data_IF_277648918502
#
_entry.id   IF_277648918502
#
_cell.length_a   1.000
_cell.length_b   1.000
_cell.length_c   1.000
_cell.angle_alpha   90.00
_cell.angle_beta   90.00
_cell.angle_gamma   90.00
#
_symmetry.space_group_name_H-M   'P 1'
#
loop_
_entity.id
_entity.type
_entity.pdbx_description
1 polymer ?
#
# COMPACT_ATOMS: atom_id res chain seq x y z
N UNK A 1 -7.21 10.68 31.68
CA UNK A 1 -6.76 11.09 30.42
C UNK A 1 -6.29 10.22 29.84
N UNK A 2 -6.59 9.55 28.64
CA UNK A 2 -6.07 8.41 27.75
C UNK A 2 -5.06 8.83 27.03
N UNK A 3 -3.86 8.52 27.85
CA UNK A 3 -2.63 8.28 26.67
C UNK A 3 -2.99 6.96 26.35
N UNK A 4 -3.60 6.83 25.33
CA UNK A 4 -3.71 5.43 24.24
C UNK A 4 -2.61 6.00 23.30
N UNK A 5 -1.57 4.80 23.77
CA UNK A 5 -0.15 4.63 22.72
C UNK A 5 -0.21 4.87 21.49
N UNK A 6 0.54 6.03 20.80
CA UNK A 6 0.44 6.31 19.83
C UNK A 6 1.71 5.82 19.41
N UNK A 7 1.31 4.04 19.01
CA UNK A 7 2.53 3.69 18.19
C UNK A 7 2.05 3.16 16.66
N UNK A 8 1.43 4.71 16.03
CA UNK A 8 1.30 4.51 14.37
C UNK A 8 2.35 4.51 13.99
N UNK A 9 2.27 3.78 12.59
CA UNK A 9 3.70 4.00 12.08
C UNK A 9 3.18 4.85 10.95
N UNK A 10 4.73 5.73 11.15
CA UNK A 10 5.07 7.03 10.30
C UNK A 10 4.45 6.37 8.88
N UNK A 11 4.37 7.86 8.31
CA UNK A 11 3.73 7.39 6.55
C UNK A 11 5.35 7.39 6.17
N UNK A 12 6.07 6.25 4.98
CA UNK A 12 7.56 6.00 4.41
C UNK A 12 7.48 6.99 3.38
N UNK A 13 6.45 7.61 2.77
CA UNK A 13 6.59 8.46 1.89
C UNK A 13 6.83 10.22 2.62
N UNK A 14 6.30 11.11 3.45
CA UNK A 14 6.76 11.94 4.00
C UNK A 14 7.03 12.02 4.97
N UNK A 15 6.82 11.00 5.82
CA UNK A 15 7.94 10.95 7.15
C UNK A 15 7.59 11.42 8.31
N UNK A 16 6.57 12.31 7.98
CA UNK A 16 5.63 12.99 9.23
C UNK A 16 4.63 13.09 9.89
N UNK A 17 3.36 12.59 9.14
CA UNK A 17 2.29 12.09 9.40
C UNK A 17 2.09 10.39 9.83
N UNK A 18 1.29 9.97 10.18
CA UNK A 18 0.95 8.17 10.76
C UNK A 18 -0.01 7.80 9.40
N UNK A 19 0.16 6.64 9.64
CA UNK A 19 -0.60 5.83 8.73
C UNK A 19 -2.20 5.45 9.26
N UNK A 20 -3.25 5.76 8.81
CA UNK A 20 -4.74 5.56 9.24
C UNK A 20 -5.43 4.60 7.87
N UNK A 21 -6.43 4.07 8.58
CA UNK A 21 -7.33 2.61 8.30
C UNK A 21 -8.14 3.36 7.57
N UNK A 22 -8.40 3.33 6.71
CA UNK A 22 -9.87 4.01 5.95
C UNK A 22 -11.48 3.62 6.82
N UNK A 23 -12.29 4.38 6.92
CA UNK A 23 -13.52 4.01 7.94
C UNK A 23 -13.91 2.63 6.98
N UNK A 24 -14.14 2.44 6.05
CA UNK A 24 -14.45 1.13 5.24
C UNK A 24 -13.39 -0.11 5.50
N UNK A 25 -12.44 0.07 5.97
CA UNK A 25 -11.21 -0.86 5.89
C UNK A 25 -10.38 -1.20 4.31
N UNK A 26 -10.93 -0.71 3.51
CA UNK A 26 -10.40 -1.05 2.08
C UNK A 26 -9.16 -0.42 1.81
N UNK A 27 -8.64 0.93 2.62
CA UNK A 27 -7.10 0.84 2.19
C UNK A 27 -6.66 1.49 3.35
N UNK A 28 -5.30 1.86 3.45
CA UNK A 28 -4.60 2.48 4.26
C UNK A 28 -4.14 4.02 3.79
N UNK A 29 -3.91 4.78 4.45
CA UNK A 29 -3.50 5.92 3.87
C UNK A 29 -2.93 6.70 4.77
N UNK A 30 -2.00 8.06 4.42
CA UNK A 30 -1.51 9.23 5.45
C UNK A 30 -2.64 10.08 5.68
N UNK A 31 -2.03 10.41 7.07
CA UNK A 31 -3.47 11.20 7.93
C UNK A 31 -3.35 12.51 7.15
N UNK A 32 -2.08 13.13 6.84
CA UNK A 32 -2.18 14.18 6.22
C UNK A 32 -2.86 13.87 3.86
N UNK A 33 -3.66 12.91 3.96
CA UNK A 33 -4.04 12.58 2.87
C UNK A 33 -5.47 13.78 2.95
N UNK A 34 -5.68 14.51 1.49
CA UNK A 34 -6.81 15.07 1.74
C UNK A 34 -7.36 15.15 0.38
N UNK A 35 -8.45 14.83 0.23
CA UNK A 35 -8.98 14.86 -1.51
C UNK A 35 -9.93 15.97 -1.57
N UNK A 36 -10.51 16.75 -2.23
CA UNK A 36 -11.34 17.65 -2.64
C UNK A 36 -11.73 17.66 -3.70
N UNK A 37 -13.35 17.65 -3.24
CA UNK A 37 -14.13 17.80 -4.98
C UNK A 37 -14.25 19.31 -5.36
N UNK A 38 -12.88 19.45 -6.40
CA UNK A 38 -13.34 20.36 -7.17
C UNK A 38 -14.06 20.13 -8.87
N UNK A 39 -15.18 20.54 -8.43
CA UNK A 39 -16.17 20.67 -9.89
C UNK A 39 -16.86 18.93 -9.49
N UNK A 40 -16.41 18.40 -10.93
CA UNK A 40 -16.97 17.19 -11.16
C UNK A 40 -15.60 15.84 -10.34
N UNK A 41 -14.48 16.50 -9.83
CA UNK A 41 -13.57 15.66 -10.14
C UNK A 41 -12.83 15.35 -8.51
N UNK A 42 -12.08 14.86 -7.79
CA UNK A 42 -11.54 14.69 -6.96
C UNK A 42 -10.02 15.16 -7.11
N UNK A 43 -9.52 15.87 -6.48
CA UNK A 43 -8.18 16.28 -6.20
C UNK A 43 -7.37 16.26 -4.89
N UNK A 44 -6.84 15.55 -4.96
CA UNK A 44 -5.76 15.50 -3.77
C UNK A 44 -5.00 16.95 -3.87
N UNK A 45 -5.22 17.18 -2.62
CA UNK A 45 -5.43 18.66 -2.16
C UNK A 45 -3.92 18.64 -0.73
N UNK A 46 -4.07 17.04 -0.41
CA UNK A 46 -3.06 16.72 1.01
C UNK A 46 -1.14 17.11 0.67
N UNK A 47 -1.17 17.37 1.96
CA UNK A 47 0.43 17.10 1.86
C UNK A 47 1.02 16.08 2.17
N UNK A 48 0.48 14.81 2.07
CA UNK A 48 0.70 13.50 1.13
C UNK A 48 -0.53 12.44 0.42
N UNK A 49 -0.14 12.01 -0.43
CA UNK A 49 -1.19 11.38 -1.51
C UNK A 49 -1.33 9.65 -1.00
N UNK A 50 0.11 9.48 -0.16
CA UNK A 50 -0.10 7.63 0.19
C UNK A 50 -1.24 7.21 -0.12
N UNK A 51 -1.33 6.20 -0.09
CA UNK A 51 -2.73 5.32 0.36
C UNK A 51 -2.31 4.04 -0.78
N UNK A 52 -2.69 2.75 0.14
CA UNK A 52 -2.09 1.27 -0.40
C UNK A 52 -3.92 0.93 -0.51
N UNK A 53 -4.18 0.19 -0.95
CA UNK A 53 -5.46 -1.08 -1.06
C UNK A 53 -5.41 -2.09 -0.05
N UNK A 54 -5.83 -2.39 0.60
CA UNK A 54 -5.82 -3.81 1.22
C UNK A 54 -6.32 -5.35 -0.20
N UNK A 55 -6.92 -4.55 -1.10
CA UNK A 55 -7.50 -5.41 -2.04
C UNK A 55 -6.06 -5.24 -3.14
N UNK A 56 -5.07 -6.11 -3.15
CA UNK A 56 -4.23 -6.16 -4.18
C UNK A 56 -4.57 -7.49 -5.09
N UNK A 57 -5.16 -8.13 -5.83
CA UNK A 57 -5.95 -8.85 -6.47
C UNK A 57 -5.70 -8.25 -7.72
N UNK A 58 -5.22 -7.20 -8.49
CA UNK A 58 -4.65 -6.73 -9.67
C UNK A 58 -3.15 -7.04 -9.21
N UNK A 59 -2.40 -6.75 -8.26
CA UNK A 59 -0.82 -6.67 -8.10
C UNK A 59 -0.57 -8.44 -7.78
N UNK A 60 -0.84 -9.13 -6.67
CA UNK A 60 -0.54 -10.24 -6.48
C UNK A 60 -1.96 -11.38 -6.43
N UNK A 61 -2.82 -10.87 -6.77
CA UNK A 61 -4.12 -11.71 -6.73
C UNK A 61 -4.36 -12.02 -5.53
N UNK A 62 -4.03 -11.65 -4.50
CA UNK A 62 -4.98 -11.79 -3.26
C UNK A 62 -5.18 -10.12 -2.53
N UNK A 63 -6.36 -10.26 -0.87
CA UNK A 63 -6.18 -9.07 -0.01
C UNK A 63 -4.65 -9.66 0.87
N UNK A 64 -4.28 -8.08 1.45
CA UNK A 64 -3.53 -8.40 2.30
C UNK A 64 -4.01 -8.02 3.75
N UNK A 65 -3.40 -8.91 4.69
CA UNK A 65 -4.19 -8.54 5.98
C UNK A 65 -3.56 -6.86 6.11
N UNK A 66 -3.80 -6.55 8.04
CA UNK A 66 -3.17 -6.03 8.57
C UNK A 66 -1.74 -5.49 8.91
N UNK A 67 -1.25 -7.01 9.05
CA UNK A 67 0.23 -7.17 9.17
C UNK A 67 0.87 -7.04 8.56
N UNK A 68 0.66 -7.66 7.44
CA UNK A 68 0.85 -7.50 6.17
C UNK A 68 1.80 -6.57 5.28
N UNK A 69 0.40 -5.39 5.50
CA UNK A 69 0.21 -4.34 5.28
C UNK A 69 1.49 -3.30 6.04
N UNK A 70 1.34 -3.49 7.53
CA UNK A 70 2.72 -3.40 8.37
C UNK A 70 4.01 -3.56 8.18
N UNK A 71 4.40 -4.92 7.27
CA UNK A 71 5.67 -5.19 6.37
C UNK A 71 6.02 -4.19 5.54
N UNK A 72 5.52 -4.12 4.81
CA UNK A 72 5.70 -3.29 3.40
C UNK A 72 5.58 -2.11 4.04
N UNK A 73 5.13 -1.45 4.72
CA UNK A 73 6.06 -0.09 5.35
C UNK A 73 6.83 -0.25 5.79
N UNK A 74 7.51 -1.08 6.86
CA UNK A 74 8.41 -1.17 7.13
C UNK A 74 9.79 -1.70 5.74
N UNK A 75 9.20 -1.78 4.60
CA UNK A 75 9.81 -2.29 3.91
C UNK A 75 10.31 -3.60 3.40
N UNK A 76 9.63 -4.23 4.11
CA UNK A 76 9.20 -5.94 3.99
C UNK A 76 8.70 -5.94 2.59
N UNK A 77 9.06 -7.41 2.24
CA UNK A 77 8.27 -7.77 0.88
C UNK A 77 7.37 -8.92 1.70
N UNK A 78 5.64 -8.68 0.30
CA UNK A 78 5.02 -9.43 0.95
C UNK A 78 4.90 -10.22 0.04
N UNK A 79 4.92 -11.98 -0.45
CA UNK A 79 4.84 -13.21 -1.27
C UNK A 79 3.70 -13.35 -0.79
N UNK A 80 3.33 -13.62 -2.29
CA UNK A 80 2.14 -14.63 -2.52
C UNK A 80 2.12 -16.06 -3.02
N UNK A 81 1.05 -17.08 -3.27
CA UNK A 81 1.63 -18.74 -2.76
C UNK A 81 2.01 -19.16 -4.47
N UNK A 82 2.17 -17.52 -5.91
CA UNK A 82 2.48 -18.63 -6.67
C UNK A 82 4.32 -17.79 -6.43
N UNK A 83 4.56 -17.53 -5.58
CA UNK A 83 6.25 -16.26 -5.23
C UNK A 83 6.07 -15.45 -5.94
N UNK A 84 5.11 -14.74 -6.45
CA UNK A 84 5.58 -12.81 -6.31
C UNK A 84 5.47 -12.19 -5.22
N UNK A 85 6.20 -11.13 -5.22
CA UNK A 85 6.71 -10.70 -4.17
C UNK A 85 6.42 -8.82 -3.87
N UNK A 86 5.36 -8.81 -3.54
CA UNK A 86 4.90 -7.31 -3.40
C UNK A 86 5.86 -6.53 -2.49
N UNK A 87 6.18 -5.28 -2.81
CA UNK A 87 7.09 -3.92 -2.22
C UNK A 87 6.33 -3.07 -2.21
N UNK A 88 6.66 -2.30 -1.31
CA UNK A 88 6.39 -0.47 -1.13
C UNK A 88 7.55 -0.13 -2.04
N UNK A 89 6.76 0.64 -3.34
CA UNK A 89 7.75 1.16 -4.13
C UNK A 89 7.42 2.82 -4.04
N UNK A 90 8.42 3.79 -3.29
CA UNK A 90 7.99 5.45 -2.86
C UNK A 90 8.11 5.56 -3.87
N UNK A 91 8.96 5.01 -5.47
CA UNK A 91 8.94 6.12 -6.41
C UNK A 91 7.87 6.25 -7.66
N UNK A 92 7.16 5.05 -7.62
CA UNK A 92 5.79 5.09 -8.31
C UNK A 92 4.40 5.64 -7.44
N UNK A 93 4.73 6.98 -7.72
CA UNK A 93 3.63 7.99 -6.62
C UNK A 93 2.02 7.46 -7.74
N UNK A 94 1.94 6.57 -8.47
CA UNK A 94 0.65 6.50 -8.44
C UNK A 94 -0.07 5.29 -7.78
N UNK A 95 0.83 4.45 -7.80
CA UNK A 95 0.23 3.10 -6.66
C UNK A 95 0.78 2.73 -5.06
N UNK A 96 1.83 3.48 -5.15
CA UNK A 96 3.25 3.04 -3.97
C UNK A 96 3.53 1.58 -3.76
N UNK A 97 3.34 0.47 -4.63
CA UNK A 97 3.75 -0.45 -4.89
C UNK A 97 4.02 -1.01 -6.05
N UNK A 98 5.22 -2.09 -5.91
CA UNK A 98 5.86 -2.78 -7.14
C UNK A 98 5.57 -4.44 -7.18
N UNK A 99 5.37 -4.88 -7.56
CA UNK A 99 5.40 -6.53 -7.84
C UNK A 99 6.39 -6.89 -8.78
N UNK A 100 7.71 -7.27 -7.93
CA UNK A 100 8.51 -8.67 -8.32
C UNK A 100 8.04 -9.97 -8.27
N UNK A 101 7.80 -10.00 -9.82
CA UNK A 101 7.35 -11.36 -10.54
C UNK A 101 7.97 -12.50 -9.86
N UNK A 102 8.22 -14.07 -9.47
CA UNK A 102 8.39 -14.94 -9.35
C UNK A 102 8.92 -15.32 -10.75
N UNK A 103 10.34 -16.21 -11.11
CA UNK A 103 11.05 -16.57 -12.21
C UNK A 103 10.01 -17.57 -12.66
N UNK A 104 9.16 -17.37 -13.90
CA UNK A 104 8.24 -18.48 -13.83
C UNK A 104 9.31 -19.64 -14.76
N UNK A 105 9.73 -20.62 -14.22
CA UNK A 105 10.10 -21.91 -14.91
C UNK A 105 9.96 -21.57 -16.51
N UNK A 106 10.98 -21.34 -17.35
CA UNK A 106 10.45 -21.57 -18.93
C UNK A 106 9.34 -22.45 -19.29
N UNK A 107 8.35 -22.02 -19.82
CA UNK A 107 7.85 -23.81 -20.13
C UNK A 107 8.36 -24.37 -21.32
N UNK A 108 8.39 -25.18 -20.56
CA UNK A 108 9.01 -26.44 -21.66
C UNK A 108 7.64 -26.49 -22.49
N UNK A 109 7.39 -25.77 -23.76
CA UNK A 109 6.93 -26.10 -24.36
C UNK A 109 7.57 -27.62 -25.90
N UNK A 110 7.13 -28.72 -25.05
CA UNK A 110 7.28 -29.78 -26.28
C UNK A 110 6.80 -29.74 -26.98
N UNK A 111 7.51 -29.18 -27.88
CA UNK A 111 6.89 -29.65 -29.51
C UNK A 111 8.00 -29.39 -30.58
#
# INVERSE_FOLDING_TARGET
>A
MAEENKEGILCPICGNGRIKVSPDNSYIHCEFKKVEKQGKEFVDVGECKFRIFFNQSKSIGRTLNRAEVKKLLNGEGVKNAKGDTLYLDKENEAFYTRVEWAEKKPSTDLL
#
